data_IF_990951740187
#
_entry.id   IF_990951740187
#
_cell.length_a   1.000
_cell.length_b   1.000
_cell.length_c   1.000
_cell.angle_alpha   90.00
_cell.angle_beta   90.00
_cell.angle_gamma   90.00
#
_symmetry.space_group_name_H-M   'P 1'
#
loop_
_entity.id
_entity.type
_entity.pdbx_description
1 polymer ?
#
# COMPACT_ATOMS: atom_id res chain seq x y z
N UNK A 1 -1.48 -12.87 -2.68
CA UNK A 1 -0.64 -13.24 -4.18
C UNK A 1 1.06 -13.53 -3.68
N UNK A 2 1.68 -11.64 -3.56
CA UNK A 2 3.42 -11.84 -3.71
C UNK A 2 3.37 -12.44 -1.99
N UNK A 3 3.03 -11.89 -0.81
CA UNK A 3 2.87 -12.57 0.20
C UNK A 3 2.95 -14.00 0.66
N UNK A 4 1.69 -14.91 -0.33
CA UNK A 4 1.60 -16.38 -0.42
C UNK A 4 2.61 -16.93 -0.77
N UNK A 5 2.91 -16.51 -2.19
CA UNK A 5 4.15 -17.04 -3.00
C UNK A 5 5.60 -17.12 -2.29
N UNK A 6 5.84 -15.79 -1.48
CA UNK A 6 7.15 -15.55 -1.01
C UNK A 6 7.04 -16.61 0.59
N UNK A 7 6.05 -17.06 1.15
CA UNK A 7 5.77 -17.16 2.13
C UNK A 7 6.02 -16.45 3.50
N UNK A 8 5.54 -15.45 3.45
CA UNK A 8 6.11 -14.38 4.37
C UNK A 8 4.36 -13.40 4.50
N UNK A 9 4.29 -12.79 5.86
CA UNK A 9 2.74 -12.34 6.35
C UNK A 9 2.72 -11.27 5.54
N UNK A 10 1.23 -10.81 5.01
CA UNK A 10 1.12 -9.30 4.93
C UNK A 10 0.29 -8.25 6.29
N UNK A 11 0.83 -7.49 6.36
CA UNK A 11 0.28 -6.83 7.07
C UNK A 11 0.06 -5.15 6.08
N UNK A 12 -1.18 -4.93 6.36
CA UNK A 12 -1.83 -4.06 5.42
C UNK A 12 -2.53 -2.72 6.58
N UNK A 13 -2.03 -1.90 6.06
CA UNK A 13 -3.04 -0.18 6.82
C UNK A 13 -3.29 0.58 5.35
N UNK A 14 -4.61 0.68 6.04
CA UNK A 14 -5.56 1.86 4.70
C UNK A 14 -4.85 3.12 5.20
N UNK A 15 -4.58 4.14 4.41
CA UNK A 15 -3.83 5.19 4.60
C UNK A 15 -4.80 6.17 4.52
N UNK A 16 -6.01 5.92 4.14
CA UNK A 16 -7.65 7.09 4.13
C UNK A 16 -7.94 7.03 5.79
N UNK A 17 -7.38 6.15 6.79
CA UNK A 17 -7.89 6.33 7.99
C UNK A 17 -6.32 7.45 8.67
N UNK A 18 -5.59 7.34 8.00
CA UNK A 18 -4.38 8.27 8.90
C UNK A 18 -3.84 9.92 7.99
N UNK A 19 -5.31 10.31 7.24
CA UNK A 19 -5.68 11.47 6.73
C UNK A 19 -5.03 12.72 8.03
N UNK A 20 -5.38 12.56 9.11
CA UNK A 20 -5.08 13.34 10.10
C UNK A 20 -4.07 13.13 11.44
N UNK A 21 -3.17 14.66 11.23
CA UNK A 21 -2.62 14.36 12.14
C UNK A 21 -2.34 13.75 13.41
N UNK A 22 -3.87 13.86 14.16
CA UNK A 22 -4.07 13.44 15.72
C UNK A 22 -3.64 11.47 15.39
N UNK A 23 -4.42 11.11 13.67
CA UNK A 23 -4.43 9.98 13.69
C UNK A 23 -3.03 8.90 13.64
N UNK A 24 -1.88 10.04 13.48
CA UNK A 24 -0.67 9.30 13.17
C UNK A 24 -0.30 8.56 14.49
N UNK A 25 -0.78 9.32 15.75
CA UNK A 25 -0.01 8.65 16.80
C UNK A 25 -0.69 7.36 17.03
N UNK A 26 -2.00 6.69 16.34
CA UNK A 26 -2.23 5.55 16.77
C UNK A 26 -1.07 4.46 15.44
N UNK A 27 -0.50 5.26 15.12
CA UNK A 27 1.09 4.14 13.60
C UNK A 27 2.40 4.25 14.48
N UNK A 28 2.57 5.30 15.09
CA UNK A 28 3.84 5.16 15.63
C UNK A 28 3.43 5.65 17.23
N UNK A 29 2.51 5.54 18.12
CA UNK A 29 2.20 6.03 19.72
C UNK A 29 2.03 7.42 19.59
N UNK A 30 1.40 7.87 20.77
CA UNK A 30 0.64 8.78 21.18
C UNK A 30 2.42 9.69 22.22
N UNK A 31 2.27 10.65 22.05
CA UNK A 31 3.99 10.80 23.01
C UNK A 31 3.23 11.88 24.48
N UNK A 32 4.15 11.44 24.79
CA UNK A 32 4.45 11.40 26.56
C UNK A 32 3.38 12.65 27.04
N UNK A 33 2.52 12.34 27.92
CA UNK A 33 1.58 13.26 28.75
C UNK A 33 0.06 13.15 27.73
N UNK A 34 0.20 12.52 26.85
CA UNK A 34 -1.15 12.31 25.73
C UNK A 34 -1.93 10.79 26.00
N UNK A 35 -3.06 10.81 25.80
CA UNK A 35 -4.05 9.84 26.38
C UNK A 35 -3.40 8.55 25.43
N UNK A 36 -3.59 7.03 25.55
CA UNK A 36 -2.99 6.36 24.49
C UNK A 36 -1.57 6.29 24.47
N UNK A 37 -0.69 7.17 24.79
CA UNK A 37 0.83 6.71 25.24
C UNK A 37 1.08 5.02 25.99
N UNK A 38 0.27 4.76 26.47
CA UNK A 38 0.70 3.26 26.86
C UNK A 38 0.44 1.94 25.51
N UNK A 39 -0.16 2.70 24.75
CA UNK A 39 -1.30 1.53 23.66
C UNK A 39 0.18 1.39 22.66
N UNK A 40 0.91 2.35 22.72
CA UNK A 40 2.31 1.54 21.81
C UNK A 40 1.86 2.15 20.43
N UNK A 41 2.60 1.84 19.73
CA UNK A 41 2.31 2.67 17.69
C UNK A 41 1.58 0.80 17.10
N UNK A 42 0.73 0.99 16.57
CA UNK A 42 -0.01 -0.12 15.46
C UNK A 42 1.12 -0.20 14.65
N UNK A 43 1.78 0.61 14.05
CA UNK A 43 2.73 0.21 12.67
C UNK A 43 3.84 -0.29 13.25
N UNK A 44 4.50 0.18 14.32
CA UNK A 44 5.64 -0.19 15.11
C UNK A 44 5.67 -1.75 15.83
N UNK A 45 4.31 -1.89 16.30
CA UNK A 45 3.80 -3.35 17.10
C UNK A 45 3.70 -4.54 16.15
N UNK A 46 3.01 -4.40 14.98
CA UNK A 46 3.13 -5.29 13.82
C UNK A 46 4.57 -5.85 13.26
N UNK A 47 5.56 -4.22 12.51
CA UNK A 47 6.48 -4.60 12.37
C UNK A 47 7.25 -5.69 13.63
N UNK A 48 7.10 -5.07 14.94
CA UNK A 48 7.93 -5.91 15.65
C UNK A 48 7.23 -7.37 16.14
N UNK A 49 6.09 -7.61 15.93
CA UNK A 49 5.43 -8.43 15.97
C UNK A 49 5.78 -9.54 14.40
N UNK A 50 6.13 -9.29 13.67
CA UNK A 50 6.40 -9.96 12.42
C UNK A 50 7.56 -8.79 11.42
N UNK A 51 8.62 -8.94 11.57
CA UNK A 51 9.70 -8.54 11.27
C UNK A 51 10.06 -8.77 9.71
N UNK A 52 9.80 -9.71 9.15
CA UNK A 52 10.02 -10.47 7.70
C UNK A 52 8.55 -10.59 7.18
N UNK A 53 7.70 -9.13 6.78
CA UNK A 53 6.65 -9.40 5.98
C UNK A 53 6.27 -8.47 4.72
N UNK A 54 5.47 -8.21 4.17
CA UNK A 54 5.45 -7.44 2.95
C UNK A 54 3.96 -6.25 3.62
N UNK A 55 4.43 -5.09 4.11
CA UNK A 55 3.68 -3.94 4.56
C UNK A 55 3.23 -3.53 3.10
N UNK A 56 2.25 -3.23 3.35
CA UNK A 56 1.00 -2.91 2.30
C UNK A 56 0.34 -1.51 3.16
N UNK A 57 1.34 -0.45 2.48
CA UNK A 57 0.22 0.88 2.68
C UNK A 57 -0.73 1.33 1.35
N UNK A 58 -1.79 0.99 1.80
CA UNK A 58 -2.89 1.32 0.52
C UNK A 58 -3.35 2.82 0.49
N UNK A 59 -3.44 3.21 -0.61
CA UNK A 59 -4.21 4.82 -0.78
C UNK A 59 -3.06 5.90 -0.36
N UNK A 60 -1.84 5.77 -0.38
CA UNK A 60 -0.51 6.57 0.26
C UNK A 60 -0.80 8.13 0.15
N UNK A 61 -1.45 8.45 -0.81
CA UNK A 61 -1.78 9.61 -1.35
C UNK A 61 -2.74 10.55 -0.78
N UNK A 62 -3.39 9.87 0.07
CA UNK A 62 -4.48 10.27 1.04
C UNK A 62 -3.51 10.62 2.45
N UNK A 63 -2.53 9.83 2.91
CA UNK A 63 -1.81 9.79 4.12
C UNK A 63 -1.69 11.38 4.17
N UNK A 64 -1.61 11.56 6.09
CA UNK A 64 -1.09 12.59 6.45
C UNK A 64 0.67 13.13 6.07
N UNK A 65 1.25 14.29 5.44
CA UNK A 65 2.39 14.68 5.05
C UNK A 65 3.33 14.07 6.29
N UNK A 66 3.19 14.30 7.16
CA UNK A 66 4.32 13.09 8.62
C UNK A 66 4.32 11.88 8.31
N UNK A 67 3.93 10.92 7.81
CA UNK A 67 3.43 9.79 7.49
C UNK A 67 5.12 9.28 6.22
N UNK A 68 5.10 10.42 5.48
CA UNK A 68 5.98 10.36 4.46
C UNK A 68 7.26 10.71 5.41
N UNK A 69 7.44 11.44 6.03
CA UNK A 69 8.88 11.50 6.98
C UNK A 69 8.99 10.54 7.93
N UNK A 70 7.98 9.59 8.26
CA UNK A 70 7.80 8.58 8.99
C UNK A 70 8.74 7.08 7.82
N UNK A 71 8.30 7.10 6.84
CA UNK A 71 9.05 6.52 5.57
C UNK A 71 9.95 6.51 4.91
N UNK A 72 10.38 7.74 4.74
CA UNK A 72 11.92 8.21 4.72
C UNK A 72 12.72 7.70 5.44
N UNK A 73 12.45 7.86 6.72
CA UNK A 73 13.55 7.12 7.65
C UNK A 73 13.33 5.53 7.80
N UNK A 74 12.39 5.12 7.43
CA UNK A 74 12.08 3.54 7.28
C UNK A 74 13.07 2.92 6.19
N UNK A 75 12.77 3.91 4.94
CA UNK A 75 13.60 3.54 3.38
C UNK A 75 15.48 4.33 3.76
N UNK A 76 15.75 4.68 4.61
CA UNK A 76 17.09 5.36 4.80
C UNK A 76 17.80 4.75 5.78
N UNK A 77 16.80 4.04 6.53
CA UNK A 77 17.88 3.53 7.67
C UNK A 77 17.23 1.81 8.23
N UNK A 78 16.37 1.87 7.64
CA UNK A 78 15.32 0.52 7.66
C UNK A 78 15.43 -0.12 9.81
N UNK A 79 15.09 1.26 9.81
CA UNK A 79 14.64 1.35 11.82
C UNK A 79 13.33 2.31 11.67
N UNK A 80 12.58 2.01 12.04
CA UNK A 80 11.11 2.75 12.68
C UNK A 80 11.23 2.82 14.19
N UNK A 81 11.28 4.03 14.38
CA UNK A 81 11.34 4.60 15.88
C UNK A 81 9.83 4.71 16.48
N UNK A 82 9.48 4.60 17.69
CA UNK A 82 7.58 4.63 18.17
C UNK A 82 8.01 5.98 19.01
N UNK A 83 7.01 6.53 19.71
CA UNK A 83 7.24 7.72 20.39
C UNK A 83 7.54 7.24 21.78
N UNK A 84 7.68 6.26 22.01
CA UNK A 84 7.95 5.61 23.36
C UNK A 84 10.07 5.03 23.29
N UNK A 85 10.48 6.08 21.83
CA UNK A 85 12.01 5.54 21.62
C UNK A 85 12.37 3.95 20.89
N UNK A 86 11.29 3.13 21.30
CA UNK A 86 12.14 1.81 20.93
C UNK A 86 11.73 1.48 19.16
N UNK A 87 12.97 1.11 18.84
CA UNK A 87 13.20 0.69 17.30
C UNK A 87 12.69 -0.56 17.08
N UNK A 88 12.27 -0.52 15.60
CA UNK A 88 11.46 -1.76 15.16
C UNK A 88 12.68 -1.98 14.00
N UNK A 89 13.34 -2.89 13.57
CA UNK A 89 13.94 -3.70 12.46
C UNK A 89 13.19 -3.76 11.20
N UNK A 90 13.56 -3.23 10.60
CA UNK A 90 12.67 -2.70 8.96
C UNK A 90 13.72 -3.74 7.95
N UNK A 91 14.99 -4.04 8.04
CA UNK A 91 15.84 -4.33 7.16
C UNK A 91 15.33 -5.76 5.93
N UNK A 92 14.04 -6.59 6.62
CA UNK A 92 13.34 -7.67 6.36
C UNK A 92 12.21 -7.46 6.10
N UNK A 93 11.90 -6.13 5.31
CA UNK A 93 10.50 -5.30 5.56
C UNK A 93 10.31 -5.07 3.59
N UNK A 94 9.63 -5.62 3.22
CA UNK A 94 8.96 -5.41 1.82
C UNK A 94 7.90 -4.42 1.72
N UNK A 95 8.28 -3.10 1.63
CA UNK A 95 7.38 -2.23 1.54
C UNK A 95 7.02 -2.03 0.09
N UNK A 96 5.64 -2.35 0.01
CA UNK A 96 4.48 -1.60 -0.72
C UNK A 96 3.58 -0.53 -0.49
N UNK A 97 3.81 0.27 -1.69
CA UNK A 97 2.66 1.36 -1.88
C UNK A 97 1.78 1.88 -2.61
N UNK A 98 0.31 1.22 -2.70
CA UNK A 98 -0.39 1.41 -3.69
C UNK A 98 -1.12 3.26 -4.02
N UNK A 99 -1.46 3.70 -4.82
CA UNK A 99 -2.13 5.19 -5.50
C UNK A 99 -2.62 5.33 -6.74
N UNK A 100 -3.77 5.94 -6.23
CA UNK A 100 -4.47 6.30 -7.11
C UNK A 100 -4.37 7.76 -7.76
N UNK A 101 -3.13 8.06 -7.74
CA UNK A 101 -2.66 9.24 -7.89
C UNK A 101 -2.00 9.23 -9.71
N UNK A 102 -3.27 10.21 -10.63
CA UNK A 102 -2.83 10.03 -12.10
C UNK A 102 -4.22 9.44 -12.79
N UNK A 103 -4.44 8.61 -12.20
CA UNK A 103 -5.81 7.59 -12.71
C UNK A 103 -6.71 8.60 -13.55
N UNK A 104 -6.89 9.46 -13.01
CA UNK A 104 -7.93 10.65 -13.59
C UNK A 104 -7.42 11.25 -14.98
N UNK A 105 -6.69 10.95 -14.94
CA UNK A 105 -5.51 11.84 -16.30
C UNK A 105 -5.12 10.13 -17.04
N UNK A 106 -5.07 9.00 -16.87
CA UNK A 106 -5.71 8.16 -17.80
C UNK A 106 -6.21 8.07 -18.73
N UNK A 107 -7.63 8.63 -18.77
CA UNK A 107 -8.92 8.91 -19.59
C UNK A 107 -8.71 10.48 -20.25
N UNK A 108 -7.86 11.14 -19.77
CA UNK A 108 -7.95 12.85 -20.79
C UNK A 108 -6.77 12.16 -21.72
N UNK A 109 -5.89 11.67 -21.63
CA UNK A 109 -4.91 11.55 -22.71
C UNK A 109 -5.28 11.01 -23.98
N UNK A 110 -6.48 10.17 -24.24
CA UNK A 110 -7.21 10.02 -25.23
C UNK A 110 -7.94 10.70 -25.88
N UNK A 111 -7.99 12.07 -26.08
CA UNK A 111 -9.02 13.00 -26.58
C UNK A 111 -8.41 14.01 -27.13
N UNK A 112 -7.23 14.11 -26.85
CA UNK A 112 -5.91 15.17 -27.91
C UNK A 112 -5.45 14.21 -29.28
N UNK A 113 -6.13 15.18 -30.38
CA UNK A 113 -5.30 14.51 -31.51
C UNK A 113 -3.70 14.66 -31.79
N UNK A 114 -2.87 14.59 -31.21
CA UNK A 114 -1.37 14.85 -31.04
C UNK A 114 -0.42 14.33 -29.81
N UNK A 115 -0.83 13.42 -28.99
CA UNK A 115 0.13 12.89 -28.20
C UNK A 115 0.73 11.49 -28.10
N UNK A 116 1.48 11.29 -28.51
CA UNK A 116 2.22 9.72 -28.38
C UNK A 116 2.57 9.73 -26.97
N UNK A 117 2.30 10.47 -25.78
CA UNK A 117 2.22 10.21 -25.06
C UNK A 117 1.32 8.74 -24.28
N UNK A 118 2.06 7.57 -23.70
CA UNK A 118 1.45 6.85 -23.10
C UNK A 118 0.69 7.17 -22.01
N UNK A 119 -0.56 6.10 -21.66
CA UNK A 119 -1.22 6.08 -20.51
C UNK A 119 -0.06 6.04 -19.26
N UNK A 120 0.63 5.59 -19.16
CA UNK A 120 1.31 5.34 -18.13
C UNK A 120 2.09 6.13 -17.71
N UNK A 121 2.88 7.05 -18.87
CA UNK A 121 3.88 8.17 -18.80
C UNK A 121 3.13 9.85 -18.49
N UNK A 122 2.17 9.50 -18.88
CA UNK A 122 1.10 10.45 -17.70
C UNK A 122 0.48 10.24 -16.15
N UNK A 123 0.24 8.97 -16.04
CA UNK A 123 0.03 8.87 -14.73
C UNK A 123 1.71 8.64 -13.77
N UNK A 124 2.66 8.35 -14.74
CA UNK A 124 4.20 8.54 -14.04
C UNK A 124 4.32 10.24 -13.78
N UNK A 125 3.92 11.08 -14.43
CA UNK A 125 3.62 12.35 -14.54
C UNK A 125 3.15 12.90 -13.19
N UNK A 126 2.30 12.57 -13.26
CA UNK A 126 1.37 12.81 -11.81
C UNK A 126 2.18 12.21 -10.94
N UNK A 127 1.95 11.41 -10.44
CA UNK A 127 2.89 10.88 -9.32
C UNK A 127 4.05 11.58 -8.82
N UNK A 128 5.38 12.17 -9.87
CA UNK A 128 5.64 13.21 -9.47
C UNK A 128 5.74 14.65 -9.22
N UNK A 129 4.21 14.80 -9.23
CA UNK A 129 3.99 15.92 -9.03
C UNK A 129 3.06 16.14 -7.82
N UNK A 130 2.83 14.74 -7.42
CA UNK A 130 1.94 14.15 -5.94
C UNK A 130 3.02 14.11 -4.88
N UNK A 131 4.07 13.58 -5.28
CA UNK A 131 4.62 12.84 -4.39
C UNK A 131 6.38 14.18 -4.42
N UNK A 132 6.63 14.07 -3.18
CA UNK A 132 8.32 15.06 -3.52
C UNK A 132 9.38 13.96 -4.05
N UNK A 133 9.69 14.63 -4.90
CA UNK A 133 11.25 13.78 -5.27
C UNK A 133 11.74 13.13 -4.66
N UNK A 134 12.45 13.32 -2.85
CA UNK A 134 13.38 13.14 -1.81
C UNK A 134 12.44 11.60 -1.80
N UNK A 135 11.38 11.53 -1.95
CA UNK A 135 10.38 10.39 -1.33
C UNK A 135 10.34 9.44 -2.71
N UNK A 136 10.08 9.68 -3.92
CA UNK A 136 10.51 8.75 -5.48
C UNK A 136 11.60 8.39 -5.74
N UNK A 137 12.23 9.09 -5.02
CA UNK A 137 14.19 8.80 -5.40
C UNK A 137 14.55 7.26 -4.28
N UNK A 138 13.49 7.02 -3.45
CA UNK A 138 14.25 5.78 -2.35
C UNK A 138 13.06 4.84 -2.97
N UNK A 139 12.04 4.92 -3.66
CA UNK A 139 11.45 3.93 -4.28
C UNK A 139 12.45 2.87 -5.02
N UNK A 140 12.38 1.93 -5.18
CA UNK A 140 13.51 0.74 -5.32
C UNK A 140 12.76 0.33 -7.17
N UNK A 141 11.48 0.96 -7.39
CA UNK A 141 10.79 0.73 -8.56
C UNK A 141 8.76 1.44 -8.62
N UNK A 142 8.62 1.60 -9.49
CA UNK A 142 7.73 2.31 -9.76
C UNK A 142 6.68 1.37 -10.87
N UNK A 143 5.50 0.64 -9.95
CA UNK A 143 5.01 -0.42 -11.59
C UNK A 143 3.32 0.51 -11.59
N UNK A 144 3.25 0.49 -13.22
CA UNK A 144 2.02 0.63 -13.27
C UNK A 144 1.15 0.08 -13.96
N UNK A 145 -0.34 -0.03 -12.96
CA UNK A 145 -1.30 -1.11 -13.86
C UNK A 145 -2.01 -0.72 -14.40
N UNK A 146 -1.92 -1.13 -15.80
CA UNK A 146 -2.71 -0.83 -17.13
C UNK A 146 -4.60 -0.97 -16.85
N UNK A 147 -5.41 -0.38 -17.82
CA UNK A 147 -6.53 -0.94 -17.76
C UNK A 147 -6.62 -2.25 -17.62
N UNK A 148 -8.37 -2.71 -17.30
CA UNK A 148 -8.44 -3.81 -17.16
C UNK A 148 -9.06 -4.44 -18.54
N UNK A 149 -8.23 -5.34 -19.41
CA UNK A 149 -8.84 -6.05 -20.59
C UNK A 149 -9.86 -6.62 -20.48
N UNK A 150 -10.55 -7.27 -20.91
CA UNK A 150 -11.88 -8.22 -21.21
C UNK A 150 -11.54 -9.46 -21.06
N UNK A 151 -10.25 -9.77 -21.20
CA UNK A 151 -9.62 -11.37 -21.36
C UNK A 151 -9.42 -11.61 -19.48
N UNK A 152 -8.11 -10.47 -19.22
CA UNK A 152 -7.60 -10.06 -17.66
C UNK A 152 -9.41 -10.65 -16.72
N UNK A 153 -10.05 -9.16 -16.96
CA UNK A 153 -11.41 -9.44 -16.18
C UNK A 153 -12.34 -10.98 -16.26
N UNK A 154 -12.28 -11.54 -17.53
CA UNK A 154 -12.69 -13.48 -17.33
C UNK A 154 -12.06 -13.96 -16.28
N UNK A 155 -10.33 -13.93 -16.34
CA UNK A 155 -9.34 -14.44 -15.69
C UNK A 155 -9.44 -14.56 -14.56
N UNK A 156 -9.73 -13.38 -13.71
CA UNK A 156 -10.16 -12.63 -12.54
C UNK A 156 -11.72 -13.18 -11.98
N UNK A 157 -12.67 -13.48 -12.90
CA UNK A 157 -13.51 -13.76 -12.43
C UNK A 157 -13.70 -15.15 -12.15
N UNK A 158 -13.03 -16.38 -13.47
CA UNK A 158 -12.76 -17.90 -13.18
C UNK A 158 -11.75 -17.94 -12.02
N UNK A 159 -10.54 -17.21 -12.06
CA UNK A 159 -10.23 -17.34 -10.50
C UNK A 159 -11.06 -17.18 -9.49
N UNK A 160 -11.96 -16.20 -9.12
CA UNK A 160 -12.65 -16.28 -8.25
C UNK A 160 -13.97 -17.17 -7.81
N UNK A 161 -14.30 -17.60 -8.77
CA UNK A 161 -15.01 -18.48 -8.97
C UNK A 161 -14.87 -19.64 -8.50
N UNK A 162 -13.39 -20.11 -8.69
CA UNK A 162 -12.57 -21.54 -8.46
C UNK A 162 -12.34 -21.33 -6.76
N UNK A 163 -12.16 -20.37 -6.28
CA UNK A 163 -12.21 -19.82 -4.57
C UNK A 163 -13.36 -20.18 -4.04
N UNK A 164 -14.00 -19.66 -4.51
CA UNK A 164 -15.78 -19.36 -3.88
C UNK A 164 -16.01 -21.62 -3.90
N UNK A 165 -15.88 -21.88 -5.09
CA UNK A 165 -16.27 -23.31 -5.13
C UNK A 165 -15.55 -23.71 -4.09
N UNK A 166 -14.40 -24.31 -4.08
CA UNK A 166 -13.51 -24.29 -3.37
C UNK A 166 -13.85 -24.25 -1.80
N UNK A 167 -14.54 -23.37 -1.37
CA UNK A 167 -15.19 -23.28 -0.09
C UNK A 167 -16.30 -23.03 0.20
N UNK A 168 -17.17 -23.49 -0.92
CA UNK A 168 -18.23 -24.12 -0.92
C UNK A 168 -17.91 -25.87 -0.82
N UNK A 169 -17.32 -26.24 -1.30
CA UNK A 169 -16.97 -27.69 -1.46
C UNK A 169 -16.61 -28.35 0.05
N UNK A 170 -16.20 -27.38 0.67
CA UNK A 170 -15.94 -27.47 2.57
C UNK A 170 -16.68 -27.89 3.12
N UNK A 171 -18.05 -26.97 2.56
CA UNK A 171 -19.66 -27.10 2.96
C UNK A 171 -20.61 -27.79 2.47
N UNK A 172 -20.10 -28.75 1.58
CA UNK A 172 -20.49 -29.84 0.62
C UNK A 172 -21.94 -29.37 0.24
N UNK A 173 -21.53 -28.03 -0.78
CA UNK A 173 -22.39 -27.44 -1.52
C UNK A 173 -21.53 -27.30 -3.07
N UNK A 174 -22.10 -27.16 -4.07
CA UNK A 174 -21.67 -26.96 -5.54
C UNK A 174 -22.37 -25.83 -5.54
N UNK A 175 -21.62 -25.37 -6.58
CA UNK A 175 -21.81 -24.20 -7.43
C UNK A 175 -22.09 -24.75 -8.84
N UNK A 176 -23.47 -24.17 -9.06
CA UNK A 176 -23.50 -24.27 -11.29
C UNK A 176 -23.64 -22.96 -11.41
N UNK A 177 -22.92 -22.98 -12.52
CA UNK A 177 -23.35 -21.36 -13.32
C UNK A 177 -24.39 -21.88 -14.63
N UNK A 178 -25.33 -20.72 -14.99
CA UNK A 178 -26.39 -21.45 -16.00
C UNK A 178 -25.47 -20.13 -17.23
#
# INVERSE_FOLDING_TARGET
>A
VLASELGISLVRFDMSEYMEKHTIAKLIGSPAGYIGYEDGGLLTDAIRKTPNCVLLLDEIEKAHPDIFNILLQVMDYAVLTDNKGRKSDCRHLILIMTSNAGAQYAHQASIGFNSQVSTGQAMLRQVKKTFKPEFLNRLSASVVFHDMSREMATQVLDKKLRQLDEKLALRHVSLHLT
#
